data_IF_959613473165
#
_entry.id   IF_959613473165
#
_cell.length_a   1.000
_cell.length_b   1.000
_cell.length_c   1.000
_cell.angle_alpha   90.00
_cell.angle_beta   90.00
_cell.angle_gamma   90.00
#
_symmetry.space_group_name_H-M   'P 1'
#
loop_
_entity.id
_entity.type
_entity.pdbx_description
1 polymer ?
#
# COMPACT_ATOMS: atom_id res chain seq x y z
N UNK A 1 24.32 -7.85 14.35
CA UNK A 1 22.87 -8.13 14.02
C UNK A 1 22.64 -7.18 12.66
N UNK A 2 21.80 -8.17 11.84
CA UNK A 2 22.55 -8.03 9.98
C UNK A 2 21.53 -6.70 9.85
N UNK A 3 22.49 -6.18 9.17
CA UNK A 3 21.69 -4.98 7.89
C UNK A 3 20.73 -5.52 6.67
N UNK A 4 20.81 -6.67 6.81
CA UNK A 4 20.09 -7.14 5.27
C UNK A 4 18.39 -7.62 5.63
N UNK A 5 17.83 -7.32 6.63
CA UNK A 5 16.26 -7.66 7.14
C UNK A 5 15.28 -6.66 6.54
N UNK A 6 15.41 -6.31 5.29
CA UNK A 6 13.95 -5.94 4.50
C UNK A 6 14.34 -4.92 3.02
N UNK A 7 14.55 -5.76 1.68
CA UNK A 7 14.91 -5.46 1.16
C UNK A 7 13.31 -5.35 0.33
N UNK A 8 12.52 -5.30 0.58
CA UNK A 8 10.78 -4.68 0.00
C UNK A 8 10.07 -4.12 0.74
N UNK A 9 9.52 -3.05 0.02
CA UNK A 9 8.20 -2.85 1.24
C UNK A 9 6.32 -2.74 -0.16
N UNK A 10 5.26 -2.89 0.82
CA UNK A 10 4.35 -3.11 0.25
C UNK A 10 3.82 -1.76 -0.39
N UNK A 11 3.40 -1.67 -1.66
CA UNK A 11 2.63 -0.62 -2.48
C UNK A 11 1.22 -0.63 -2.88
N UNK A 12 0.63 -0.52 -2.65
CA UNK A 12 -0.84 -0.46 -3.11
C UNK A 12 -1.29 0.77 -4.07
N UNK A 13 -1.30 0.22 -5.62
CA UNK A 13 -1.54 1.08 -6.72
C UNK A 13 -3.20 0.47 -7.37
N UNK A 14 -3.84 1.94 -7.16
CA UNK A 14 -5.27 2.06 -7.95
C UNK A 14 -5.20 2.76 -8.90
N UNK A 15 -6.95 3.66 -9.21
CA UNK A 15 -7.55 5.05 -9.70
C UNK A 15 -7.60 5.50 -8.89
N UNK A 16 -7.38 6.87 -8.60
CA UNK A 16 -8.00 8.19 -8.13
C UNK A 16 -8.43 9.06 -9.26
N UNK A 17 -9.79 9.00 -9.40
CA UNK A 17 -10.30 10.13 -10.44
C UNK A 17 -9.81 9.23 -11.81
N UNK A 18 -9.14 10.47 -12.62
CA UNK A 18 -8.43 10.33 -13.80
C UNK A 18 -6.05 9.73 -13.61
N UNK A 19 -6.67 9.77 -12.66
CA UNK A 19 -5.14 9.60 -11.97
C UNK A 19 -5.00 8.43 -11.74
N UNK A 20 -3.39 7.46 -11.57
CA UNK A 20 -2.76 6.70 -10.87
C UNK A 20 -2.52 6.81 -9.89
N UNK A 21 -2.92 6.25 -8.64
CA UNK A 21 -2.39 6.56 -7.14
C UNK A 21 -1.21 5.19 -6.43
N UNK A 22 -0.56 5.58 -6.29
CA UNK A 22 0.20 5.06 -5.54
C UNK A 22 0.09 5.42 -4.51
N UNK A 23 -0.07 4.30 -3.13
CA UNK A 23 0.09 4.17 -2.01
C UNK A 23 1.32 3.52 -1.37
N UNK A 24 2.19 4.65 -1.12
CA UNK A 24 3.42 4.07 -0.40
C UNK A 24 3.05 3.92 1.25
N UNK A 25 4.20 3.38 1.98
CA UNK A 25 3.68 2.84 3.30
C UNK A 25 4.39 4.39 3.93
N UNK A 26 4.18 4.40 5.49
CA UNK A 26 4.42 5.14 6.21
C UNK A 26 5.70 5.42 5.91
N UNK A 27 6.72 6.12 6.03
CA UNK A 27 8.39 6.00 6.66
C UNK A 27 8.55 6.84 8.06
N UNK A 28 7.54 7.81 8.50
CA UNK A 28 7.43 8.39 9.51
C UNK A 28 7.61 7.69 10.75
N UNK A 29 8.90 7.55 11.68
CA UNK A 29 9.28 7.10 13.26
C UNK A 29 8.30 7.11 14.15
N UNK A 30 7.74 8.31 13.91
CA UNK A 30 6.82 9.31 15.39
C UNK A 30 5.23 8.31 15.33
N UNK A 31 4.91 8.40 13.64
CA UNK A 31 3.33 7.80 13.83
C UNK A 31 3.20 6.43 12.91
N UNK A 32 2.64 5.83 13.15
CA UNK A 32 2.07 4.52 12.40
C UNK A 32 1.34 4.13 11.13
N UNK A 33 1.47 3.62 9.81
CA UNK A 33 0.35 3.86 8.73
C UNK A 33 -0.70 3.96 9.53
N UNK A 34 -1.66 4.06 8.01
CA UNK A 34 -3.11 3.23 8.25
C UNK A 34 -2.79 2.28 7.35
N UNK A 35 -4.22 1.08 8.25
CA UNK A 35 -4.43 -0.25 8.32
C UNK A 35 -5.17 0.54 6.69
N UNK A 36 -5.15 0.08 5.53
CA UNK A 36 -5.96 -0.05 4.18
C UNK A 36 -6.89 -0.96 4.12
N UNK A 37 -6.88 -2.31 5.27
CA UNK A 37 -7.70 -3.00 5.73
C UNK A 37 -8.91 -2.60 6.14
N UNK A 38 -8.76 -1.97 6.53
CA UNK A 38 -9.62 -0.99 8.22
C UNK A 38 -10.59 -0.13 7.09
N UNK A 39 -11.68 0.06 8.36
CA UNK A 39 -13.47 0.49 8.04
C UNK A 39 -13.15 2.23 7.81
N UNK A 40 -12.43 2.51 8.55
CA UNK A 40 -11.75 3.95 9.13
C UNK A 40 -10.20 4.42 8.86
N UNK A 41 -10.29 4.59 7.31
CA UNK A 41 -9.58 4.98 6.21
C UNK A 41 -9.11 6.80 6.45
N UNK A 42 -7.64 7.13 7.09
CA UNK A 42 -7.75 8.78 7.18
C UNK A 42 -7.35 9.54 5.99
N UNK A 43 -7.08 8.95 5.09
CA UNK A 43 -6.17 10.05 3.79
C UNK A 43 -7.96 9.91 3.03
N UNK A 44 -8.02 10.59 2.33
CA UNK A 44 -9.30 11.62 1.65
C UNK A 44 -8.85 10.73 0.37
N UNK A 45 -7.48 10.37 -0.24
CA UNK A 45 -7.44 9.35 -1.01
C UNK A 45 -7.60 8.42 -1.18
N UNK A 46 -8.13 7.64 0.18
CA UNK A 46 -8.40 6.11 0.31
C UNK A 46 -9.92 5.83 0.82
N UNK A 47 -10.35 7.06 0.82
CA UNK A 47 -11.86 6.92 1.09
C UNK A 47 -12.62 6.68 -0.44
N UNK A 48 -12.40 5.56 -0.97
CA UNK A 48 -13.12 5.09 -1.62
C UNK A 48 -13.02 3.37 -1.67
N UNK A 49 -13.47 3.05 -2.62
CA UNK A 49 -13.09 1.35 -2.81
C UNK A 49 -12.24 1.17 -3.21
N UNK A 50 -11.44 0.04 -2.37
CA UNK A 50 -9.56 0.37 -2.62
C UNK A 50 -9.85 -1.58 -3.68
N UNK A 51 -11.08 -2.28 -3.27
CA UNK A 51 -10.80 -3.73 -3.79
C UNK A 51 -10.24 -3.73 -5.17
N UNK A 52 -10.33 -3.00 -6.10
CA UNK A 52 -9.76 -3.10 -7.48
C UNK A 52 -7.90 -2.93 -7.17
N UNK A 53 -7.40 -2.00 -6.12
CA UNK A 53 -6.23 -1.87 -6.22
C UNK A 53 -5.03 -3.05 -5.99
N UNK A 54 -3.94 -3.11 -6.63
CA UNK A 54 -3.27 -4.01 -7.12
C UNK A 54 -2.40 -3.91 -6.05
N UNK A 55 -1.71 -4.43 -4.96
CA UNK A 55 -0.30 -4.62 -4.55
C UNK A 55 0.45 -4.82 -4.79
N UNK A 56 1.71 -4.82 -4.62
CA UNK A 56 3.56 -5.03 -5.43
C UNK A 56 4.50 -4.92 -4.27
N UNK A 57 5.20 -6.19 -3.73
CA UNK A 57 6.07 -5.99 -3.10
C UNK A 57 7.36 -5.22 -3.91
N UNK A 58 7.95 -3.79 -3.62
CA UNK A 58 8.74 -2.59 -4.09
C UNK A 58 10.14 -3.53 -3.84
N UNK A 59 11.00 -4.22 -4.23
CA UNK A 59 12.66 -4.03 -3.94
C UNK A 59 13.20 -3.82 -5.12
N UNK A 60 13.98 -4.72 -4.82
CA UNK A 60 15.31 -4.77 -6.36
C UNK A 60 14.06 -4.54 -7.56
N UNK A 61 13.26 -4.87 -8.06
CA UNK A 61 11.68 -5.66 -8.75
C UNK A 61 10.44 -5.03 -7.91
N UNK A 62 9.95 -5.28 -8.98
CA UNK A 62 8.50 -4.63 -8.37
C UNK A 62 7.60 -5.98 -8.76
N UNK A 63 7.31 -6.48 -7.63
CA UNK A 63 7.00 -8.25 -7.94
C UNK A 63 4.89 -8.26 -7.51
N UNK A 64 4.07 -8.30 -8.12
CA UNK A 64 3.18 -8.68 -8.29
C UNK A 64 2.49 -9.59 -7.03
N UNK A 65 1.51 -8.95 -6.01
CA UNK A 65 1.38 -9.58 -5.35
C UNK A 65 -0.20 -10.00 -4.86
N UNK A 66 -1.13 -9.23 -5.35
CA UNK A 66 -2.54 -9.38 -5.28
C UNK A 66 -3.45 -8.06 -5.25
N UNK A 67 -4.49 -8.20 -5.69
CA UNK A 67 -5.69 -7.49 -5.23
C UNK A 67 -6.33 -7.14 -3.96
N UNK A 68 -6.38 -5.89 -3.25
CA UNK A 68 -7.03 -5.69 -2.18
C UNK A 68 -7.87 -6.50 -1.80
N UNK A 69 -9.03 -6.41 -2.29
CA UNK A 69 -10.35 -7.30 -2.09
C UNK A 69 -9.40 -9.17 -1.24
N UNK A 70 -8.24 -9.61 -2.04
CA UNK A 70 -7.87 -11.05 -1.69
C UNK A 70 -7.48 -11.03 0.19
N UNK A 71 -7.63 -9.65 0.32
CA UNK A 71 -6.83 -9.42 1.68
C UNK A 71 -8.04 -9.55 2.53
N UNK A 72 -9.02 -9.02 2.11
CA UNK A 72 -10.12 -9.13 3.07
C UNK A 72 -11.10 -10.58 3.59
#
# INVERSE_FOLDING_TARGET
MGEDEMNGFMVAAGKWKDKTLLVLPSFNTVTEGTDILSEKLLSPFLQQDLDEFEVFIAGDEAMRFGKVMKLR
#
